data_IF_781372164155
#
_entry.id   IF_781372164155
#
_cell.length_a   1.000
_cell.length_b   1.000
_cell.length_c   1.000
_cell.angle_alpha   90.00
_cell.angle_beta   90.00
_cell.angle_gamma   90.00
#
_symmetry.space_group_name_H-M   'P 1'
#
loop_
_entity.id
_entity.type
_entity.pdbx_description
1 polymer ?
#
# COMPACT_ATOMS: atom_id res chain seq x y z
N UNK A 1 53.16 -41.33 6.77
CA UNK A 1 51.70 -40.10 6.77
C UNK A 1 52.08 -39.50 7.28
N UNK A 2 51.69 -38.20 6.82
CA UNK A 2 50.45 -38.06 5.48
C UNK A 2 50.70 -36.37 5.09
N UNK A 3 51.74 -35.78 3.86
CA UNK A 3 51.73 -35.43 3.30
C UNK A 3 51.13 -33.73 3.31
N UNK A 4 52.06 -32.56 3.07
CA UNK A 4 51.12 -31.14 2.39
C UNK A 4 50.98 -31.61 1.00
N UNK A 5 50.37 -30.37 0.58
CA UNK A 5 49.94 -30.45 -1.14
C UNK A 5 51.09 -30.84 -1.99
N UNK A 6 51.07 -31.53 -2.75
CA UNK A 6 51.95 -32.15 -3.98
C UNK A 6 52.40 -31.24 -5.15
N UNK A 7 51.63 -30.33 -5.35
CA UNK A 7 51.16 -29.82 -6.39
C UNK A 7 51.26 -27.66 -6.63
N UNK A 8 52.39 -27.58 -6.65
CA UNK A 8 52.48 -26.22 -7.34
C UNK A 8 54.35 -26.03 -7.68
N UNK A 9 54.25 -26.36 -9.06
CA UNK A 9 56.01 -26.79 -9.37
C UNK A 9 56.55 -25.13 -9.79
N UNK A 10 55.81 -24.31 -9.75
CA UNK A 10 56.85 -22.66 -10.03
C UNK A 10 56.34 -21.46 -8.89
N UNK A 11 57.42 -20.84 -8.59
CA UNK A 11 58.64 -20.49 -8.86
C UNK A 11 58.90 -19.24 -8.95
N UNK A 12 59.55 -18.79 -7.57
CA UNK A 12 60.32 -17.35 -7.66
C UNK A 12 60.03 -16.20 -7.78
N UNK A 13 59.94 -15.50 -6.37
CA UNK A 13 60.34 -14.07 -6.55
C UNK A 13 61.55 -13.57 -7.57
N UNK A 14 61.59 -12.25 -8.69
CA UNK A 14 62.15 -10.85 -7.71
C UNK A 14 61.54 -9.51 -8.33
N UNK A 15 61.80 -8.75 -6.96
CA UNK A 15 61.71 -7.63 -7.82
C UNK A 15 61.06 -6.13 -6.55
N UNK A 16 61.92 -5.24 -6.01
CA UNK A 16 61.51 -4.23 -5.68
C UNK A 16 61.66 -2.84 -6.32
N UNK A 17 61.57 -1.69 -6.14
CA UNK A 17 60.72 -0.45 -4.90
C UNK A 17 59.91 0.79 -5.07
N UNK A 18 60.27 1.83 -4.36
CA UNK A 18 58.64 2.27 -4.19
C UNK A 18 58.46 3.63 -4.63
N UNK A 19 56.99 4.16 -5.07
CA UNK A 19 56.27 5.71 -4.67
C UNK A 19 55.26 5.58 -5.17
N UNK A 20 54.19 6.59 -4.85
CA UNK A 20 53.91 8.06 -4.28
C UNK A 20 52.80 8.64 -3.68
N UNK A 21 52.67 9.56 -3.51
CA UNK A 21 51.40 10.33 -2.73
C UNK A 21 50.27 11.21 -3.72
N UNK A 22 49.64 12.45 -3.72
CA UNK A 22 48.35 12.33 -3.38
C UNK A 22 47.16 12.85 -3.82
N UNK A 23 45.91 12.73 -3.22
CA UNK A 23 44.93 13.86 -3.34
C UNK A 23 43.62 13.67 -4.86
N UNK A 24 42.96 14.74 -4.10
CA UNK A 24 41.94 15.32 -4.88
C UNK A 24 40.60 14.66 -5.71
N UNK A 25 39.30 15.01 -5.69
CA UNK A 25 38.55 16.24 -5.05
C UNK A 25 36.70 16.02 -5.24
N UNK A 26 36.38 16.46 -3.85
CA UNK A 26 34.39 16.79 -4.07
C UNK A 26 34.16 17.88 -5.18
N UNK A 27 33.24 17.28 -5.98
CA UNK A 27 32.44 18.97 -7.01
C UNK A 27 31.26 18.57 -7.08
N UNK A 28 30.77 19.64 -6.71
CA UNK A 28 29.29 19.95 -7.01
C UNK A 28 29.05 20.84 -8.21
N UNK A 29 28.38 20.59 -9.30
CA UNK A 29 27.68 21.62 -10.42
C UNK A 29 26.28 21.16 -11.00
N UNK A 30 25.36 22.28 -11.23
CA UNK A 30 24.67 22.15 -11.74
C UNK A 30 24.55 23.68 -12.72
N UNK A 31 24.09 23.45 -13.98
CA UNK A 31 23.55 22.73 -15.30
C UNK A 31 24.18 23.83 -16.39
N UNK A 32 24.73 23.12 -17.42
CA UNK A 32 24.48 23.87 -18.65
C UNK A 32 23.72 23.83 -19.32
N UNK A 33 23.08 24.89 -20.25
CA UNK A 33 22.11 24.53 -21.01
C UNK A 33 22.93 24.29 -22.75
N UNK A 34 21.85 22.92 -23.35
CA UNK A 34 22.64 22.50 -24.48
C UNK A 34 21.93 23.50 -25.77
N UNK A 35 22.70 24.53 -26.36
CA UNK A 35 22.22 24.49 -27.58
C UNK A 35 21.69 24.05 -28.65
N UNK A 36 20.77 24.46 -29.64
CA UNK A 36 19.70 24.09 -30.08
C UNK A 36 20.41 23.66 -31.66
N UNK A 37 19.90 22.92 -32.42
CA UNK A 37 19.76 22.41 -33.77
C UNK A 37 21.02 21.52 -34.87
N UNK A 38 21.27 20.77 -34.63
CA UNK A 38 21.96 20.19 -36.00
C UNK A 38 20.89 18.49 -35.81
N UNK A 39 20.40 18.10 -37.25
CA UNK A 39 20.37 16.76 -37.13
C UNK A 39 21.16 15.56 -37.82
N UNK A 40 21.30 14.72 -37.44
CA UNK A 40 21.83 13.23 -37.65
C UNK A 40 21.34 12.66 -38.97
N UNK A 41 21.58 12.61 -40.45
CA UNK A 41 20.89 11.87 -41.25
C UNK A 41 21.27 10.50 -41.03
N UNK A 42 20.51 9.75 -41.55
CA UNK A 42 20.01 8.22 -41.00
C UNK A 42 21.26 6.96 -41.87
N UNK A 43 22.04 6.50 -41.73
CA UNK A 43 22.73 4.94 -42.22
C UNK A 43 21.69 4.20 -41.14
N UNK A 44 21.01 3.25 -42.21
CA UNK A 44 20.47 1.88 -41.68
C UNK A 44 20.90 0.53 -41.81
N UNK A 45 21.13 0.54 -40.76
CA UNK A 45 21.29 -1.37 -41.17
C UNK A 45 20.06 -2.42 -40.42
N UNK A 46 19.84 -3.34 -41.40
CA UNK A 46 18.96 -4.06 -41.17
C UNK A 46 19.32 -5.12 -40.04
N UNK A 47 18.97 -5.21 -38.56
CA UNK A 47 19.01 -6.30 -38.04
C UNK A 47 17.67 -7.58 -38.30
N UNK A 48 18.34 -8.29 -38.58
CA UNK A 48 17.29 -9.61 -38.71
C UNK A 48 17.21 -10.02 -37.27
N UNK A 49 16.44 -10.19 -36.60
CA UNK A 49 15.65 -10.52 -35.18
C UNK A 49 15.49 -12.32 -35.80
N UNK A 50 15.98 -13.35 -34.82
CA UNK A 50 15.50 -14.44 -35.25
C UNK A 50 13.98 -14.63 -34.18
N UNK A 51 13.23 -15.20 -34.71
CA UNK A 51 11.75 -15.50 -35.13
C UNK A 51 11.64 -16.44 -34.43
N UNK A 52 11.01 -16.44 -32.64
CA UNK A 52 10.65 -17.28 -31.56
C UNK A 52 9.19 -18.14 -31.98
N UNK A 53 8.78 -19.58 -32.19
CA UNK A 53 7.60 -19.74 -32.65
C UNK A 53 6.97 -19.39 -31.49
N UNK A 54 5.66 -19.34 -32.70
CA UNK A 54 4.40 -18.70 -31.81
C UNK A 54 3.47 -20.27 -31.49
N UNK A 55 2.75 -20.13 -30.01
CA UNK A 55 2.16 -21.24 -29.42
C UNK A 55 0.97 -21.32 -30.10
N UNK A 56 0.09 -22.60 -30.67
CA UNK A 56 -1.26 -22.80 -30.80
C UNK A 56 -2.40 -21.50 -30.24
N UNK A 57 -3.14 -20.87 -30.73
CA UNK A 57 -3.92 -20.23 -29.68
C UNK A 57 -5.32 -21.17 -29.52
N UNK A 58 -5.75 -21.28 -28.14
CA UNK A 58 -6.97 -22.02 -27.50
C UNK A 58 -8.24 -21.07 -28.31
N UNK A 59 -9.26 -21.69 -28.87
CA UNK A 59 -10.18 -21.16 -29.00
C UNK A 59 -11.17 -19.88 -28.02
N UNK A 60 -11.14 -18.45 -28.50
CA UNK A 60 -12.32 -18.06 -27.51
C UNK A 60 -13.79 -17.90 -27.57
N UNK A 61 -14.08 -18.98 -26.17
CA UNK A 61 -15.55 -18.42 -26.13
C UNK A 61 -16.45 -17.10 -25.99
N UNK A 62 -17.34 -17.34 -26.75
CA UNK A 62 -18.09 -16.32 -26.74
C UNK A 62 -18.71 -15.47 -25.36
N UNK A 63 -18.22 -14.11 -24.98
CA UNK A 63 -18.71 -13.46 -23.44
C UNK A 63 -19.93 -13.47 -23.47
N UNK A 64 -20.56 -14.41 -22.38
CA UNK A 64 -21.49 -13.71 -21.97
C UNK A 64 -22.25 -12.43 -20.99
N UNK A 65 -22.83 -11.82 -21.25
CA UNK A 65 -23.04 -10.33 -20.57
C UNK A 65 -23.67 -10.57 -19.14
N UNK A 66 -23.04 -10.86 -18.21
CA UNK A 66 -24.12 -10.28 -17.00
C UNK A 66 -22.80 -9.53 -15.85
N UNK A 67 -23.05 -8.44 -14.99
CA UNK A 67 -22.39 -7.70 -14.27
C UNK A 67 -22.36 -8.64 -13.22
N UNK A 68 -21.12 -8.72 -12.65
CA UNK A 68 -20.62 -9.52 -11.38
C UNK A 68 -18.88 -9.37 -11.47
N UNK A 69 -18.46 -8.25 -10.31
CA UNK A 69 -17.00 -7.69 -9.96
C UNK A 69 -16.38 -8.81 -9.76
N UNK A 70 -15.57 -9.86 -10.62
CA UNK A 70 -14.52 -10.66 -9.67
C UNK A 70 -13.21 -9.51 -9.30
N UNK A 71 -13.07 -10.25 -7.99
CA UNK A 71 -11.77 -9.92 -7.68
C UNK A 71 -10.67 -10.43 -8.54
N UNK A 72 -10.20 -9.05 -8.77
CA UNK A 72 -8.73 -9.30 -9.52
C UNK A 72 -7.51 -10.02 -8.87
N UNK A 73 -7.27 -10.90 -10.27
CA UNK A 73 -6.64 -11.90 -9.79
C UNK A 73 -5.17 -10.88 -9.69
N UNK A 74 -4.43 -10.99 -7.93
CA UNK A 74 -2.51 -10.95 -7.89
C UNK A 74 -1.98 -11.48 -8.95
N UNK A 75 -1.55 -10.38 -10.05
CA UNK A 75 -0.68 -11.48 -10.62
C UNK A 75 -0.86 -10.36 -12.46
N UNK A 76 -1.51 -9.78 -12.96
CA UNK A 76 -1.08 -8.90 -14.12
C UNK A 76 -1.82 -7.57 -13.98
N UNK A 77 -2.36 -7.00 -12.67
CA UNK A 77 -2.39 -5.67 -12.91
C UNK A 77 -1.51 -4.73 -11.77
N UNK A 78 -1.36 -4.00 -11.93
CA UNK A 78 -0.51 -3.27 -10.92
C UNK A 78 -0.97 -2.69 -10.13
N UNK A 79 -0.82 -2.12 -8.85
CA UNK A 79 -1.72 -1.76 -7.71
C UNK A 79 -2.58 -1.00 -8.32
N UNK A 80 -3.93 -0.93 -7.53
CA UNK A 80 -4.76 -0.07 -8.26
C UNK A 80 -4.94 1.13 -7.99
N UNK A 81 -5.43 2.14 -8.21
CA UNK A 81 -5.57 3.60 -7.88
C UNK A 81 -4.94 3.93 -6.66
N UNK A 82 -4.39 4.67 -5.80
CA UNK A 82 -4.44 5.34 -4.29
C UNK A 82 -5.38 5.88 -4.27
N UNK A 83 -6.10 5.82 -2.89
CA UNK A 83 -7.09 6.20 -2.20
C UNK A 83 -7.15 8.30 -2.35
N UNK A 84 -7.33 9.10 -2.65
CA UNK A 84 -6.81 10.20 -2.04
C UNK A 84 -7.49 10.40 -0.36
N UNK A 85 -6.85 11.64 -0.16
CA UNK A 85 -7.60 12.05 1.17
C UNK A 85 -8.97 12.28 1.50
N UNK A 86 -9.21 13.17 0.40
CA UNK A 86 -10.95 13.21 0.02
C UNK A 86 -11.70 12.05 -0.21
N UNK A 87 -11.25 10.71 -0.30
CA UNK A 87 -12.16 9.34 -0.62
C UNK A 87 -11.85 9.01 1.28
N UNK A 88 -10.77 8.60 1.55
CA UNK A 88 -10.78 8.19 3.01
C UNK A 88 -11.31 9.15 4.18
N UNK A 89 -11.76 10.45 4.36
CA UNK A 89 -12.34 11.67 4.66
C UNK A 89 -14.24 11.10 4.46
N UNK A 90 -14.35 11.33 3.72
CA UNK A 90 -15.77 10.86 3.72
C UNK A 90 -16.46 9.16 3.56
N UNK A 91 -14.96 8.23 3.24
CA UNK A 91 -15.56 7.05 4.05
C UNK A 91 -15.81 7.23 5.62
N UNK A 92 -14.35 7.84 6.40
CA UNK A 92 -14.58 8.18 7.71
C UNK A 92 -16.46 8.46 7.86
N UNK A 93 -16.40 9.82 7.47
CA UNK A 93 -17.89 10.22 7.41
C UNK A 93 -18.93 9.59 7.67
N UNK A 94 -18.95 8.54 6.37
CA UNK A 94 -20.11 7.46 6.48
C UNK A 94 -19.75 6.62 7.74
N UNK A 95 -18.90 5.79 7.92
CA UNK A 95 -18.66 5.26 8.92
C UNK A 95 -18.86 5.77 10.49
N UNK A 96 -18.80 6.66 10.64
CA UNK A 96 -19.17 7.76 11.91
C UNK A 96 -20.22 7.67 11.86
N UNK A 97 -21.21 8.23 10.42
CA UNK A 97 -23.00 8.14 10.30
C UNK A 97 -23.40 6.71 11.09
N UNK A 98 -22.94 5.66 10.60
CA UNK A 98 -23.14 4.39 10.69
C UNK A 98 -23.03 3.88 11.94
N UNK A 99 -22.01 4.26 12.88
CA UNK A 99 -21.79 4.53 14.52
C UNK A 99 -22.62 5.49 15.26
N UNK A 100 -22.69 6.53 14.49
CA UNK A 100 -23.69 7.42 15.76
C UNK A 100 -25.27 6.76 16.00
N UNK A 101 -25.72 5.58 15.25
CA UNK A 101 -26.86 5.44 15.16
C UNK A 101 -26.97 4.51 16.58
N UNK A 102 -26.60 3.62 17.12
CA UNK A 102 -26.45 3.08 18.14
C UNK A 102 -26.11 3.85 19.53
N UNK A 103 -25.06 4.91 19.13
CA UNK A 103 -24.98 5.88 19.88
C UNK A 103 -25.82 6.98 20.49
N UNK A 104 -26.46 6.97 19.57
CA UNK A 104 -27.95 7.79 19.85
C UNK A 104 -29.18 6.98 21.08
N UNK A 105 -28.93 5.97 20.82
CA UNK A 105 -29.55 5.30 22.05
C UNK A 105 -29.06 4.97 23.25
N UNK A 106 -27.27 5.72 23.07
CA UNK A 106 -26.95 5.92 24.52
C UNK A 106 -27.49 7.16 25.09
N UNK A 107 -27.23 8.11 24.13
CA UNK A 107 -27.41 9.69 24.82
C UNK A 107 -28.80 9.91 25.26
N UNK A 108 -29.88 8.83 24.29
CA UNK A 108 -31.38 9.22 24.99
C UNK A 108 -31.38 8.47 26.23
N UNK A 109 -31.26 7.00 26.14
CA UNK A 109 -30.96 6.47 27.20
C UNK A 109 -30.58 7.45 28.75
N UNK A 110 -29.62 7.54 28.70
CA UNK A 110 -28.83 8.37 29.19
C UNK A 110 -29.37 9.39 30.08
N UNK A 111 -30.37 10.17 28.44
CA UNK A 111 -30.80 11.61 29.12
C UNK A 111 -32.20 11.43 30.12
N UNK A 112 -33.07 10.29 29.81
CA UNK A 112 -34.32 9.93 30.30
C UNK A 112 -33.71 9.48 32.03
N UNK A 113 -32.92 9.24 32.67
CA UNK A 113 -33.18 9.16 34.01
C UNK A 113 -34.00 7.91 34.79
N UNK A 114 -33.97 6.70 34.00
CA UNK A 114 -35.08 5.74 34.44
C UNK A 114 -34.93 4.85 34.31
N UNK A 115 -35.86 3.77 34.77
CA UNK A 115 -35.02 1.87 34.27
C UNK A 115 -35.04 1.79 32.37
N UNK A 116 -35.94 2.81 32.24
CA UNK A 116 -36.56 2.37 30.73
C UNK A 116 -35.31 2.95 29.90
N UNK A 117 -34.62 4.18 30.28
CA UNK A 117 -33.81 5.45 29.76
C UNK A 117 -32.46 4.11 29.99
N UNK A 118 -31.56 3.20 31.12
CA UNK A 118 -31.16 2.81 31.22
C UNK A 118 -30.47 1.53 30.51
N UNK A 119 -32.06 0.86 30.07
CA UNK A 119 -32.18 -0.07 29.35
C UNK A 119 -31.87 -0.06 27.77
N UNK A 120 -32.52 1.17 27.02
CA UNK A 120 -32.14 1.80 25.91
C UNK A 120 -30.62 2.18 26.10
N UNK A 121 -29.83 2.83 26.94
CA UNK A 121 -28.83 2.90 27.13
C UNK A 121 -27.47 1.50 27.00
N UNK A 122 -27.77 0.43 27.46
CA UNK A 122 -26.93 -0.35 27.07
C UNK A 122 -27.51 -1.39 26.48
N UNK A 123 -28.80 -1.33 25.62
CA UNK A 123 -28.79 -1.82 24.37
C UNK A 123 -28.05 -0.82 23.00
N UNK A 124 -28.00 0.36 23.26
CA UNK A 124 -27.34 1.40 22.18
C UNK A 124 -25.33 1.09 22.67
N UNK A 125 -25.40 1.25 23.85
CA UNK A 125 -23.77 0.85 23.88
C UNK A 125 -23.28 -0.64 23.67
N UNK A 126 -23.92 -1.80 23.90
CA UNK A 126 -23.78 -3.46 23.36
C UNK A 126 -24.19 -3.36 21.85
N UNK A 127 -25.35 -2.45 21.06
CA UNK A 127 -25.35 -2.16 19.95
C UNK A 127 -24.14 -1.58 19.00
N UNK A 128 -23.14 -0.54 19.74
CA UNK A 128 -22.03 0.01 19.53
C UNK A 128 -20.65 -0.31 19.39
N UNK A 129 -20.90 -1.70 20.55
CA UNK A 129 -19.56 -2.54 20.56
C UNK A 129 -19.92 -3.20 19.81
N UNK A 130 -20.68 -4.04 19.62
CA UNK A 130 -21.14 -4.90 17.86
C UNK A 130 -21.08 -4.71 16.99
N UNK A 131 -21.22 -3.42 16.51
CA UNK A 131 -21.19 -2.24 14.78
C UNK A 131 -19.64 -2.06 15.30
N UNK A 132 -19.09 -2.05 15.79
CA UNK A 132 -17.15 -1.43 16.17
C UNK A 132 -16.58 -2.90 15.41
N UNK A 133 -17.10 -3.92 16.43
CA UNK A 133 -16.23 -5.52 16.08
C UNK A 133 -16.65 -5.55 14.72
N UNK A 134 -17.38 -5.65 14.70
CA UNK A 134 -18.21 -6.48 13.19
C UNK A 134 -17.82 -5.63 11.59
N UNK A 135 -17.86 -3.83 11.89
CA UNK A 135 -16.53 -3.02 11.35
C UNK A 135 -15.28 -3.40 11.30
N UNK A 136 -14.97 -3.71 12.29
CA UNK A 136 -13.19 -4.00 12.38
C UNK A 136 -13.04 -5.56 11.66
N UNK A 137 -13.54 -6.36 11.44
CA UNK A 137 -14.02 -7.86 10.88
C UNK A 137 -14.14 -7.80 9.78
N UNK A 138 -14.76 -6.74 8.54
CA UNK A 138 -15.31 -6.38 7.52
C UNK A 138 -13.88 -5.41 7.01
N UNK A 139 -13.13 -4.66 7.85
CA UNK A 139 -12.04 -3.97 7.19
C UNK A 139 -10.67 -5.03 7.76
N UNK A 140 -10.59 -5.66 8.39
CA UNK A 140 -9.53 -7.21 8.04
C UNK A 140 -9.93 -8.27 7.05
N UNK A 141 -11.27 -8.31 6.74
CA UNK A 141 -11.35 -9.52 5.81
C UNK A 141 -11.77 -9.21 4.47
N UNK A 142 -12.37 -7.96 4.45
CA UNK A 142 -12.57 -7.67 3.01
C UNK A 142 -11.69 -6.31 2.43
N UNK A 143 -11.18 -5.35 3.58
CA UNK A 143 -10.30 -4.53 3.44
C UNK A 143 -11.66 -3.34 3.41
N UNK A 144 -12.80 -3.65 3.90
CA UNK A 144 -13.79 -2.45 3.53
C UNK A 144 -15.02 -2.52 5.01
N UNK A 145 -15.03 -1.45 5.30
CA UNK A 145 -16.22 -0.76 6.26
C UNK A 145 -17.24 -0.51 5.67
N UNK A 146 -18.63 -0.12 6.11
CA UNK A 146 -19.41 0.67 5.28
C UNK A 146 -19.03 1.63 4.47
N UNK A 147 -18.47 2.77 4.98
CA UNK A 147 -17.85 4.01 4.74
C UNK A 147 -16.75 3.64 3.16
N UNK A 148 -16.00 2.92 3.42
CA UNK A 148 -14.87 2.28 2.27
C UNK A 148 -16.02 1.77 1.10
N UNK A 149 -17.24 0.99 1.66
CA UNK A 149 -17.99 0.65 0.55
C UNK A 149 -18.78 1.66 -0.43
N UNK A 150 -19.15 2.45 0.57
CA UNK A 150 -19.96 4.05 0.08
C UNK A 150 -19.15 4.67 -0.79
N UNK A 151 -17.92 4.75 -0.73
CA UNK A 151 -16.67 5.50 -1.22
C UNK A 151 -16.17 4.96 -2.19
N UNK A 152 -16.30 3.55 -2.47
CA UNK A 152 -15.70 3.36 -3.50
C UNK A 152 -14.28 2.61 -3.22
N UNK A 153 -13.58 2.60 -2.06
CA UNK A 153 -12.12 2.29 -1.74
C UNK A 153 -12.24 1.23 -0.82
N UNK A 154 -10.79 0.28 -0.94
CA UNK A 154 -10.47 -0.63 -0.11
C UNK A 154 -9.08 -0.70 0.51
N UNK A 155 -9.17 -1.43 1.95
CA UNK A 155 -7.80 -1.43 2.95
C UNK A 155 -6.94 -2.44 2.27
N UNK A 156 -6.20 -2.74 1.37
CA UNK A 156 -5.26 -3.83 0.94
C UNK A 156 -3.94 -3.82 2.03
N UNK A 157 -3.24 -5.06 2.20
CA UNK A 157 -1.24 -5.20 2.65
C UNK A 157 -0.63 -4.28 1.27
N UNK A 158 0.36 -3.78 1.40
CA UNK A 158 1.37 -3.01 0.85
C UNK A 158 1.73 -4.09 -0.08
N UNK A 159 2.72 -5.47 0.47
CA UNK A 159 3.32 -6.56 0.11
C UNK A 159 2.58 -7.49 -0.84
N UNK A 160 1.18 -7.52 -0.95
CA UNK A 160 0.46 -9.16 -1.98
C UNK A 160 -0.70 -8.31 -2.35
N UNK A 161 -1.31 -7.09 -2.11
CA UNK A 161 -2.61 -6.44 -2.09
C UNK A 161 -3.42 -7.47 -1.65
N UNK A 162 -3.46 -7.94 -1.02
CA UNK A 162 -4.71 -8.72 0.12
C UNK A 162 -4.60 -8.10 1.09
N UNK A 163 -6.38 -8.58 1.38
CA UNK A 163 -6.86 -7.71 3.02
C UNK A 163 -6.07 -7.97 4.35
N UNK A 164 -6.04 -7.01 5.19
CA UNK A 164 -5.15 -6.89 5.98
C UNK A 164 -5.03 -8.25 7.00
N UNK A 165 -6.01 -8.83 6.82
CA UNK A 165 -6.51 -9.56 8.86
C UNK A 165 -6.94 -9.03 9.76
N UNK A 166 -7.68 -9.85 10.06
CA UNK A 166 -8.35 -8.93 11.52
C UNK A 166 -7.34 -8.52 12.74
N UNK A 167 -6.44 -9.00 12.99
CA UNK A 167 -5.36 -8.87 13.91
C UNK A 167 -4.74 -7.25 13.34
N UNK A 168 -3.95 -7.55 12.22
CA UNK A 168 -3.52 -6.04 11.81
C UNK A 168 -4.64 -4.82 11.33
N UNK A 169 -5.64 -5.46 11.37
CA UNK A 169 -6.72 -4.41 10.79
C UNK A 169 -6.93 -3.68 12.46
N UNK A 170 -7.00 -4.90 13.30
CA UNK A 170 -6.73 -4.04 15.01
C UNK A 170 -5.66 -3.14 15.61
N UNK A 171 -4.64 -3.80 14.83
CA UNK A 171 -3.31 -2.93 15.13
C UNK A 171 -3.24 -1.96 14.39
N UNK A 172 -3.32 -1.65 13.49
CA UNK A 172 -4.17 -0.67 12.65
C UNK A 172 -4.82 0.65 13.13
N UNK A 173 -6.01 0.42 13.88
CA UNK A 173 -6.64 0.77 14.99
C UNK A 173 -6.06 1.71 15.66
N UNK A 174 -5.38 0.61 16.37
CA UNK A 174 -4.40 1.19 17.58
C UNK A 174 -3.59 2.35 17.10
N UNK A 175 -2.68 2.38 16.09
CA UNK A 175 -1.85 3.08 15.27
C UNK A 175 -2.26 4.56 15.28
N UNK A 176 -3.68 4.33 14.48
CA UNK A 176 -4.31 5.67 14.34
C UNK A 176 -4.33 6.79 15.75
N UNK A 177 -3.77 6.14 16.85
CA UNK A 177 -3.89 7.24 17.93
C UNK A 177 -2.26 8.20 17.90
N UNK A 178 -0.99 7.29 16.83
CA UNK A 178 -0.01 8.05 16.65
C UNK A 178 -0.15 9.21 15.62
N UNK A 179 -1.03 9.11 14.63
CA UNK A 179 -1.96 10.14 13.66
C UNK A 179 -2.32 11.64 14.32
N UNK A 180 -3.32 10.70 15.84
CA UNK A 180 -3.25 12.00 16.60
C UNK A 180 -3.09 12.48 17.22
N UNK A 181 -1.81 12.12 18.15
CA UNK A 181 -0.94 12.63 18.79
C UNK A 181 0.46 13.67 18.46
N UNK A 182 0.24 13.35 16.92
CA UNK A 182 0.93 14.01 16.06
C UNK A 182 0.44 15.14 15.76
N UNK A 183 -0.10 15.94 16.56
CA UNK A 183 -1.48 17.28 16.30
C UNK A 183 -2.42 17.05 14.98
N UNK A 184 -2.38 15.66 15.09
CA UNK A 184 -3.64 14.87 13.70
C UNK A 184 -2.96 15.46 12.44
N UNK A 185 -1.42 15.63 12.53
CA UNK A 185 -1.16 15.69 11.21
C UNK A 185 -1.09 14.16 10.63
N UNK A 186 -0.95 13.29 10.95
CA UNK A 186 -0.96 11.80 10.46
C UNK A 186 -1.76 11.56 9.85
N UNK A 187 -3.21 12.18 10.49
CA UNK A 187 -4.75 12.18 9.34
C UNK A 187 -4.41 12.85 8.16
N UNK A 188 -3.65 14.21 7.73
CA UNK A 188 -3.35 14.95 7.01
C UNK A 188 -2.39 14.04 5.61
N UNK A 189 -1.54 13.82 6.13
CA UNK A 189 -0.41 12.65 5.73
C UNK A 189 -0.62 12.72 4.25
N UNK A 190 -1.72 11.63 3.96
CA UNK A 190 -2.18 11.20 2.21
C UNK A 190 -2.28 12.37 2.01
N UNK A 191 -1.97 13.53 2.01
CA UNK A 191 -2.26 14.67 1.15
C UNK A 191 -0.87 14.58 0.43
N UNK A 192 0.41 14.84 0.82
CA UNK A 192 1.62 15.00 0.33
C UNK A 192 1.99 13.66 0.26
N UNK A 193 1.83 12.78 0.89
CA UNK A 193 2.52 11.39 0.95
C UNK A 193 2.58 10.57 -0.57
N UNK A 194 3.78 10.03 -1.12
CA UNK A 194 3.42 9.43 -2.70
C UNK A 194 2.47 7.81 -2.33
N UNK A 195 2.72 7.36 -1.14
CA UNK A 195 1.54 6.54 -1.23
C UNK A 195 0.43 6.98 -0.73
N UNK A 196 0.55 7.87 -0.26
CA UNK A 196 -0.99 8.44 0.19
C UNK A 196 -1.33 7.88 1.49
N UNK A 197 -0.34 7.07 2.73
CA UNK A 197 -1.05 6.62 3.52
C UNK A 197 -0.70 7.83 4.88
N UNK A 198 -1.48 6.89 6.39
CA UNK A 198 -1.26 7.58 7.03
C UNK A 198 -0.09 7.01 8.46
N UNK A 199 0.19 7.63 8.89
CA UNK A 199 1.42 7.14 10.16
C UNK A 199 0.86 5.70 10.57
N UNK A 200 -0.44 5.46 10.81
CA UNK A 200 -0.67 3.80 11.18
C UNK A 200 -0.53 3.17 10.07
N UNK A 201 -0.78 3.47 8.43
CA UNK A 201 -1.03 3.05 7.41
C UNK A 201 0.56 2.26 6.99
N UNK A 202 1.26 3.12 7.39
CA UNK A 202 3.28 3.27 7.70
C UNK A 202 3.95 2.19 8.56
N UNK A 203 2.76 2.00 9.80
CA UNK A 203 3.05 0.94 10.69
C UNK A 203 2.71 -0.58 10.08
N UNK A 204 1.67 -0.50 9.67
CA UNK A 204 0.71 -1.65 9.64
C UNK A 204 1.48 -2.46 7.91
N UNK A 205 2.11 -1.67 6.99
CA UNK A 205 2.34 -1.62 5.94
C UNK A 205 1.03 -1.79 4.73
N UNK A 206 0.44 -0.87 5.32
CA UNK A 206 -0.78 -1.02 4.67
C UNK A 206 -1.19 0.24 3.33
N UNK A 207 -2.07 -0.08 2.62
CA UNK A 207 -2.53 0.97 1.44
C UNK A 207 -3.76 1.22 1.20
N UNK A 208 -4.37 2.22 1.51
CA UNK A 208 -5.91 1.91 0.86
C UNK A 208 -6.26 2.75 -0.53
N UNK A 209 -6.78 2.02 -1.72
CA UNK A 209 -6.79 2.05 -3.40
C UNK A 209 -8.50 2.26 -3.41
N UNK A 210 -8.15 2.35 -4.60
CA UNK A 210 -10.20 2.54 -5.45
C UNK A 210 -10.43 1.02 -5.60
N UNK A 211 -12.01 0.80 -4.84
CA UNK A 211 -12.52 -0.39 -5.46
C UNK A 211 -13.44 -0.23 -6.09
N UNK A 212 -12.33 0.16 -7.68
CA UNK A 212 -13.65 -0.52 -8.95
C UNK A 212 -14.13 -1.59 -9.26
#
# INVERSE_FOLDING_TARGET
MSFGDPNNPYGQQPGQPPQGPPQGQPGYGYPQQAPQGVPPQGYGYPQQQPGYPQQPGYPQQPGQPYGGGYPQQPGQGGMPELAHWGLRFGGLIVDGLVLMVPYILVVIGGGIGDSFGAILAVIGFLGLIAMAIWQLYQEGTTGQTIGKKAVGIRLLREADGRPLGFGMAFVRRLAHFLDSIACYIGWLWPLWDAKKQTFADKVCSSVVVKAN
#
